data_IF_074888089960
#
_entry.id   IF_074888089960
#
_cell.length_a   1.000
_cell.length_b   1.000
_cell.length_c   1.000
_cell.angle_alpha   90.00
_cell.angle_beta   90.00
_cell.angle_gamma   90.00
#
_symmetry.space_group_name_H-M   'P 1'
#
loop_
_entity.id
_entity.type
_entity.pdbx_description
1 polymer ?
#
# COMPACT_ATOMS: atom_id res chain seq x y z
N UNK A 1 -2.89 -26.00 -27.71
CA UNK A 1 -2.80 -25.88 -26.24
C UNK A 1 -1.60 -24.12 -26.22
N UNK A 2 -2.25 -23.29 -25.31
CA UNK A 2 -2.18 -21.95 -24.62
C UNK A 2 -0.57 -21.88 -23.95
N UNK A 3 0.13 -21.64 -24.18
CA UNK A 3 1.75 -21.81 -23.41
C UNK A 3 1.96 -20.78 -22.98
N UNK A 4 2.05 -20.55 -21.88
CA UNK A 4 2.77 -19.36 -20.98
C UNK A 4 4.33 -19.45 -21.07
N UNK A 5 5.17 -18.70 -21.63
CA UNK A 5 6.20 -18.46 -22.16
C UNK A 5 6.58 -17.25 -21.20
N UNK A 6 7.81 -17.20 -20.56
CA UNK A 6 8.89 -16.03 -20.30
C UNK A 6 9.02 -14.49 -21.22
N UNK A 7 8.44 -13.67 -20.83
CA UNK A 7 8.83 -12.40 -21.73
C UNK A 7 10.43 -11.48 -21.47
N UNK A 8 11.12 -11.72 -21.87
CA UNK A 8 12.16 -11.22 -21.81
C UNK A 8 13.43 -12.04 -20.50
N UNK A 9 14.19 -11.09 -20.18
CA UNK A 9 15.40 -11.82 -19.19
C UNK A 9 14.78 -11.28 -17.92
N UNK A 10 15.21 -12.41 -17.23
CA UNK A 10 15.09 -11.82 -15.52
C UNK A 10 15.06 -10.26 -15.63
N UNK A 11 14.94 -9.92 -14.60
CA UNK A 11 15.00 -8.46 -13.88
C UNK A 11 15.58 -8.78 -12.24
N UNK A 12 17.14 -8.81 -12.13
CA UNK A 12 17.65 -9.04 -11.21
C UNK A 12 17.74 -7.69 -9.87
N UNK A 13 17.86 -8.12 -8.63
CA UNK A 13 17.84 -6.93 -7.49
C UNK A 13 19.60 -6.67 -7.85
N UNK A 14 19.82 -5.66 -7.47
CA UNK A 14 21.55 -4.47 -7.40
C UNK A 14 22.42 -5.49 -6.65
N UNK A 15 21.78 -6.08 -5.52
CA UNK A 15 23.20 -6.71 -4.25
C UNK A 15 22.02 -8.07 -3.73
N UNK A 16 23.08 -8.94 -3.08
CA UNK A 16 22.46 -9.86 -2.45
C UNK A 16 21.58 -9.60 -1.33
N UNK A 17 20.56 -10.21 -0.71
CA UNK A 17 19.73 -9.35 0.36
C UNK A 17 19.04 -8.62 0.51
N UNK A 18 18.91 -7.96 -0.95
CA UNK A 18 17.91 -7.00 -0.94
C UNK A 18 16.34 -7.19 -1.29
N UNK A 19 16.13 -8.51 -1.33
CA UNK A 19 14.29 -8.74 -1.22
C UNK A 19 13.80 -8.11 -2.74
N UNK A 20 14.62 -7.54 -3.63
CA UNK A 20 13.33 -7.47 -4.55
C UNK A 20 12.24 -8.27 -5.05
N UNK A 21 11.34 -7.84 -5.39
CA UNK A 21 9.82 -8.33 -5.43
C UNK A 21 9.52 -8.46 -3.65
N UNK A 22 9.16 -7.54 -3.29
CA UNK A 22 9.08 -7.55 -1.71
C UNK A 22 7.09 -7.30 -2.45
N UNK A 23 6.84 -6.07 -3.29
CA UNK A 23 5.65 -6.30 -3.92
C UNK A 23 6.10 -5.88 -5.62
N UNK A 24 4.68 -6.34 -6.09
CA UNK A 24 4.91 -6.34 -7.85
C UNK A 24 3.95 -5.88 -8.23
N UNK A 25 3.70 -5.39 -9.07
CA UNK A 25 2.61 -4.79 -9.43
C UNK A 25 2.34 -4.63 -11.41
N UNK A 26 2.14 -5.45 -11.98
CA UNK A 26 1.66 -4.91 -13.75
C UNK A 26 0.60 -3.54 -14.34
N UNK A 27 1.31 -3.04 -15.06
CA UNK A 27 0.35 -1.96 -15.82
C UNK A 27 -0.58 -2.61 -16.27
N UNK A 28 -1.61 -2.06 -16.33
CA UNK A 28 -3.01 -2.52 -17.21
C UNK A 28 -2.91 -3.16 -18.63
N UNK A 29 -1.98 -2.96 -19.12
CA UNK A 29 -1.74 -3.09 -20.71
C UNK A 29 0.02 -4.41 -20.89
N UNK A 30 -0.13 -4.68 -19.37
CA UNK A 30 1.10 -5.46 -19.07
C UNK A 30 2.57 -5.48 -19.35
N UNK A 31 2.92 -4.06 -20.12
CA UNK A 31 4.14 -3.03 -20.68
C UNK A 31 4.81 -2.63 -19.51
N UNK A 32 4.29 -2.10 -18.67
CA UNK A 32 5.23 -1.92 -17.21
C UNK A 32 4.73 -2.89 -16.04
N UNK A 33 5.83 -2.29 -15.16
CA UNK A 33 5.70 -3.36 -14.51
C UNK A 33 6.69 -2.11 -12.61
N UNK A 34 6.26 -2.28 -11.91
CA UNK A 34 6.20 -1.67 -10.45
C UNK A 34 6.98 -2.86 -9.47
N UNK A 35 8.35 -2.84 -9.42
CA UNK A 35 8.73 -3.95 -8.72
C UNK A 35 9.79 -3.13 -7.29
N UNK A 36 9.21 -3.30 -5.85
CA UNK A 36 9.75 -2.93 -4.72
C UNK A 36 10.70 -4.09 -4.15
N UNK A 37 11.65 -3.05 -3.16
CA UNK A 37 12.54 -3.42 -2.48
C UNK A 37 12.49 -3.10 -0.89
N UNK A 38 11.95 -4.01 0.04
CA UNK A 38 12.09 -3.42 1.29
C UNK A 38 13.15 -3.15 2.26
N UNK A 39 14.37 -4.26 1.59
CA UNK A 39 15.65 -4.39 2.40
C UNK A 39 16.58 -3.56 1.81
N UNK A 40 16.47 -2.64 0.95
CA UNK A 40 17.40 -1.86 0.10
C UNK A 40 18.29 -1.45 1.03
N UNK A 41 19.51 -1.13 1.09
CA UNK A 41 20.76 -0.35 1.48
C UNK A 41 22.21 0.64 1.08
N UNK A 42 21.75 1.57 1.19
CA UNK A 42 22.77 2.35 -0.01
C UNK A 42 24.56 2.80 0.77
N UNK A 43 24.44 2.25 2.06
CA UNK A 43 25.82 1.83 2.92
C UNK A 43 26.15 0.85 3.75
N UNK A 44 27.51 0.55 3.90
CA UNK A 44 27.71 -0.78 4.97
C UNK A 44 26.96 -0.96 6.33
N UNK A 45 25.87 -0.55 6.65
CA UNK A 45 25.34 -0.38 8.22
C UNK A 45 24.26 -0.96 7.97
N UNK A 46 23.71 -1.58 6.71
CA UNK A 46 22.55 -2.46 7.29
C UNK A 46 20.90 -2.05 7.35
N UNK A 47 21.05 -0.81 7.24
CA UNK A 47 19.66 -0.14 7.63
C UNK A 47 18.73 -0.33 6.16
N UNK A 48 18.02 -0.37 6.44
CA UNK A 48 16.54 -0.63 5.37
C UNK A 48 16.23 0.36 5.01
N UNK A 49 16.33 1.53 3.70
CA UNK A 49 15.53 2.67 3.46
C UNK A 49 14.35 1.70 2.32
N UNK A 50 15.04 0.93 1.95
CA UNK A 50 13.65 0.63 0.37
C UNK A 50 13.91 1.43 -0.91
N UNK A 51 13.27 0.77 -1.73
CA UNK A 51 13.52 1.10 -2.95
C UNK A 51 12.32 0.52 -3.39
N UNK A 52 11.81 1.97 -5.02
CA UNK A 52 11.08 0.89 -6.01
C UNK A 52 11.66 1.17 -7.24
N UNK A 53 11.24 0.49 -8.28
CA UNK A 53 11.30 1.21 -9.70
C UNK A 53 10.81 0.24 -10.29
N UNK A 54 10.44 0.73 -11.86
CA UNK A 54 9.47 0.41 -13.03
C UNK A 54 10.22 -0.06 -13.87
N UNK A 55 9.89 -0.86 -14.49
CA UNK A 55 10.68 -1.29 -15.97
C UNK A 55 9.34 -0.87 -17.07
N UNK A 56 9.67 -0.76 -17.76
CA UNK A 56 9.00 -1.15 -19.46
C UNK A 56 9.41 -1.73 -20.18
N UNK A 57 8.64 -2.33 -21.12
CA UNK A 57 8.89 -3.31 -22.72
C UNK A 57 9.09 -2.50 -23.70
N UNK A 58 10.39 -2.13 -23.91
CA UNK A 58 10.99 -2.09 -24.80
C UNK A 58 10.32 -2.68 -26.37
N UNK A 59 9.32 -3.61 -26.48
CA UNK A 59 9.40 -5.04 -27.19
C UNK A 59 10.64 -6.26 -27.46
N UNK A 60 11.34 -5.90 -26.89
CA UNK A 60 12.88 -6.64 -26.73
C UNK A 60 13.63 -7.11 -25.26
N UNK A 61 13.20 -6.23 -24.61
CA UNK A 61 13.27 -6.37 -23.25
C UNK A 61 12.89 -5.46 -22.49
N UNK A 62 13.13 -5.78 -20.61
CA UNK A 62 12.44 -4.50 -19.87
C UNK A 62 13.90 -3.90 -19.38
N UNK A 63 13.36 -2.72 -20.17
CA UNK A 63 14.34 -1.07 -19.44
C UNK A 63 13.45 -0.36 -18.55
N UNK A 64 14.62 -0.40 -17.72
CA UNK A 64 14.14 0.63 -16.97
C UNK A 64 13.54 2.18 -16.84
N UNK A 65 12.55 2.74 -16.48
CA UNK A 65 11.63 3.49 -16.81
C UNK A 65 11.76 4.74 -15.31
N UNK A 66 12.54 5.61 -15.71
CA UNK A 66 12.64 6.77 -14.78
C UNK A 66 13.88 6.43 -14.09
N UNK A 67 14.48 7.15 -12.83
CA UNK A 67 15.42 6.86 -11.66
C UNK A 67 14.55 6.11 -10.63
N UNK A 68 15.60 5.86 -10.01
CA UNK A 68 15.37 4.92 -8.55
C UNK A 68 14.64 5.67 -7.33
N UNK A 69 13.81 5.42 -6.91
CA UNK A 69 12.86 6.23 -5.81
C UNK A 69 13.51 5.22 -4.42
N UNK A 70 14.13 6.13 -3.77
CA UNK A 70 14.48 5.38 -2.33
C UNK A 70 13.52 6.14 -1.34
N UNK A 71 13.96 5.13 -0.43
CA UNK A 71 13.47 5.91 1.26
C UNK A 71 14.31 6.67 1.33
N UNK A 72 13.74 7.62 2.33
CA UNK A 72 14.70 9.08 3.02
C UNK A 72 15.23 8.76 4.46
N UNK A 73 14.98 7.72 4.88
CA UNK A 73 15.65 7.55 6.17
C UNK A 73 15.62 5.91 6.48
N UNK A 74 17.02 5.72 7.66
CA UNK A 74 16.91 4.42 8.06
C UNK A 74 16.01 3.71 8.45
N UNK A 75 15.82 2.66 8.10
CA UNK A 75 15.06 1.51 8.45
C UNK A 75 13.18 2.19 8.25
N UNK A 76 12.73 2.74 7.19
CA UNK A 76 11.52 3.34 6.97
C UNK A 76 10.77 2.37 5.86
N UNK A 77 11.70 1.18 5.63
CA UNK A 77 11.14 0.48 4.85
C UNK A 77 9.98 0.90 3.20
N UNK A 78 10.59 1.54 2.38
CA UNK A 78 10.19 2.11 1.12
C UNK A 78 9.69 1.40 0.44
N UNK A 79 8.40 1.01 0.12
CA UNK A 79 7.77 -0.25 -0.92
C UNK A 79 7.12 -1.45 0.02
N UNK A 80 7.26 -1.27 1.12
CA UNK A 80 6.21 -2.08 1.99
C UNK A 80 5.08 -2.27 1.36
N UNK A 81 4.24 -1.28 1.09
CA UNK A 81 3.24 -1.93 -0.08
C UNK A 81 3.26 -0.46 -1.15
N UNK A 82 3.03 -0.96 -2.11
CA UNK A 82 2.74 0.20 -3.53
C UNK A 82 1.77 -0.37 -4.30
N UNK A 83 1.79 0.88 -5.28
CA UNK A 83 0.06 0.97 -6.02
C UNK A 83 0.37 1.52 -7.28
N UNK A 84 0.48 0.70 -8.41
CA UNK A 84 0.45 1.25 -9.49
C UNK A 84 -0.47 1.49 -10.67
N UNK A 85 -0.46 3.19 -11.09
CA UNK A 85 -1.67 3.08 -12.24
C UNK A 85 -0.94 3.89 -13.14
N UNK A 86 -1.31 3.09 -14.68
CA UNK A 86 -1.04 3.47 -15.65
C UNK A 86 -1.73 3.13 -17.02
N UNK A 87 -3.54 3.30 -16.46
CA UNK A 87 -4.15 3.44 -17.34
C UNK A 87 -4.12 5.06 -18.33
N UNK A 88 -4.44 4.42 -19.73
CA UNK A 88 -4.64 5.74 -20.58
C UNK A 88 -5.45 7.18 -20.31
N UNK A 89 -5.63 7.14 -19.11
CA UNK A 89 -6.66 7.96 -18.64
C UNK A 89 -5.27 9.09 -17.95
N UNK A 90 -4.80 8.65 -17.35
CA UNK A 90 -3.81 9.53 -16.69
C UNK A 90 -2.76 10.27 -17.91
N UNK A 91 -3.00 11.63 -17.25
CA UNK A 91 -1.89 12.48 -18.39
C UNK A 91 -0.66 12.59 -18.01
N UNK A 92 -0.26 11.40 -17.23
CA UNK A 92 1.25 11.36 -16.72
C UNK A 92 1.70 10.21 -17.42
N UNK A 93 1.05 9.27 -18.18
CA UNK A 93 1.47 8.07 -18.60
C UNK A 93 1.69 6.84 -17.39
N UNK A 94 2.04 7.55 -16.43
CA UNK A 94 2.44 6.55 -15.26
C UNK A 94 2.41 7.20 -13.92
N UNK A 95 1.88 6.78 -13.09
CA UNK A 95 1.94 7.42 -11.21
C UNK A 95 1.84 5.95 -10.41
N UNK A 96 2.46 6.65 -9.88
CA UNK A 96 3.01 4.99 -8.62
C UNK A 96 2.43 5.86 -6.93
N UNK A 97 2.31 5.04 -5.82
CA UNK A 97 2.17 5.28 -4.41
C UNK A 97 2.71 4.11 -3.99
N UNK A 98 3.79 5.02 -3.33
CA UNK A 98 4.66 3.91 -2.35
C UNK A 98 4.92 4.17 -0.88
N UNK A 99 4.69 3.26 -0.14
CA UNK A 99 4.87 3.35 1.05
C UNK A 99 5.86 3.32 2.31
N UNK A 100 6.39 4.17 3.79
CA UNK A 100 7.33 3.63 3.90
C UNK A 100 6.88 3.81 5.26
N UNK A 101 6.04 2.39 6.09
CA UNK A 101 5.68 2.28 7.24
C UNK A 101 6.28 2.80 8.62
N UNK A 102 7.34 2.80 8.56
CA UNK A 102 8.08 3.19 9.88
C UNK A 102 8.63 4.70 9.48
N UNK A 103 7.93 5.34 8.71
CA UNK A 103 8.26 6.55 8.29
C UNK A 103 7.78 7.66 9.41
N UNK A 104 7.99 8.96 9.49
CA UNK A 104 7.95 10.06 11.01
C UNK A 104 6.33 10.24 10.56
N UNK A 105 5.90 10.27 11.78
CA UNK A 105 4.86 11.24 11.86
C UNK A 105 4.70 12.71 10.75
N UNK A 106 3.30 13.17 10.66
CA UNK A 106 3.81 14.74 10.09
C UNK A 106 4.50 15.50 11.34
N UNK A 107 5.07 16.76 10.28
CA UNK A 107 5.82 17.45 10.91
C UNK A 107 5.01 18.73 12.29
N UNK A 108 4.92 18.46 13.17
CA UNK A 108 4.01 19.02 14.48
C UNK A 108 4.83 20.54 14.80
N UNK A 109 4.30 21.42 14.15
CA UNK A 109 5.74 22.77 14.39
C UNK A 109 6.95 21.76 14.20
N UNK A 110 7.95 22.34 13.14
CA UNK A 110 8.89 22.41 12.86
C UNK A 110 9.94 22.24 13.73
N UNK A 111 9.81 21.03 14.50
CA UNK A 111 11.03 21.01 15.86
C UNK A 111 11.25 19.32 15.74
N UNK A 112 10.97 18.51 14.26
CA UNK A 112 11.18 17.72 14.61
C UNK A 112 11.69 16.87 13.03
N UNK A 113 12.45 17.27 12.56
CA UNK A 113 12.81 17.45 11.40
C UNK A 113 14.39 17.55 11.27
N UNK A 114 14.76 15.52 11.97
CA UNK A 114 15.86 15.40 12.34
C UNK A 114 16.35 14.05 11.24
N UNK A 115 17.15 14.37 9.88
CA UNK A 115 16.91 12.93 8.99
C UNK A 115 18.45 12.44 9.64
N UNK A 116 18.40 11.52 11.10
CA UNK A 116 19.45 10.60 11.50
C UNK A 116 18.60 10.19 12.49
N UNK A 117 17.63 9.67 12.30
CA UNK A 117 17.00 9.22 13.45
C UNK A 117 16.81 9.36 15.06
N UNK A 118 16.78 10.64 15.57
CA UNK A 118 16.81 11.46 16.34
C UNK A 118 15.18 11.05 17.23
N UNK A 119 15.02 10.42 18.40
CA UNK A 119 14.08 11.07 18.82
C UNK A 119 13.14 12.18 19.30
N UNK A 120 12.55 12.63 19.11
CA UNK A 120 11.56 13.49 19.19
C UNK A 120 11.16 13.20 20.66
N UNK A 121 11.25 14.10 21.79
CA UNK A 121 11.03 13.29 23.49
C UNK A 121 11.77 12.42 24.01
N UNK A 122 12.51 12.05 23.57
CA UNK A 122 13.81 10.55 23.88
C UNK A 122 13.00 9.30 24.15
N UNK A 123 11.88 8.94 23.34
CA UNK A 123 11.22 7.87 23.11
C UNK A 123 11.82 7.40 21.70
N UNK A 124 11.05 6.04 21.32
CA UNK A 124 11.46 5.31 19.84
C UNK A 124 10.85 5.74 19.20
N UNK A 125 11.17 5.51 17.54
CA UNK A 125 11.18 6.19 16.73
C UNK A 125 9.27 6.09 15.95
N UNK A 126 8.71 6.98 16.15
CA UNK A 126 7.51 7.18 15.59
C UNK A 126 7.11 6.60 14.45
N UNK A 127 6.89 5.48 14.34
CA UNK A 127 6.05 4.91 13.28
C UNK A 127 4.83 5.46 12.85
N UNK A 128 4.68 6.17 12.07
CA UNK A 128 3.44 6.87 11.88
C UNK A 128 3.36 6.33 10.40
N UNK A 129 4.28 6.07 9.89
CA UNK A 129 4.30 5.95 8.35
C UNK A 129 3.87 6.94 7.49
N UNK A 130 4.52 6.83 6.16
CA UNK A 130 3.92 8.07 4.89
C UNK A 130 3.76 7.46 3.65
N UNK A 131 2.98 7.50 2.38
CA UNK A 131 2.85 7.46 1.51
C UNK A 131 3.23 8.76 0.52
N UNK A 132 4.09 8.47 -0.32
CA UNK A 132 4.42 9.32 -1.23
C UNK A 132 3.78 8.66 -2.79
N UNK A 133 3.27 9.27 -3.87
CA UNK A 133 2.68 9.71 -4.90
C UNK A 133 3.66 10.17 -5.82
N UNK A 134 4.08 9.73 -6.89
CA UNK A 134 4.70 10.12 -7.84
C UNK A 134 4.28 10.36 -9.59
N UNK A 135 4.34 10.96 -10.10
CA UNK A 135 4.34 10.76 -11.41
C UNK A 135 5.46 10.79 -12.45
N UNK A 136 5.29 10.42 -13.65
CA UNK A 136 5.97 10.36 -14.89
C UNK A 136 6.28 11.76 -15.80
N UNK A 137 7.35 11.85 -15.44
CA UNK A 137 7.45 13.41 -16.00
C UNK A 137 8.87 13.85 -16.59
N UNK A 138 8.81 14.03 -17.90
CA UNK A 138 10.15 14.02 -18.60
C UNK A 138 11.24 12.95 -18.63
N UNK A 139 10.74 11.52 -17.89
CA UNK A 139 11.39 10.36 -17.98
C UNK A 139 11.94 10.14 -16.53
N UNK A 140 11.44 11.30 -15.35
CA UNK A 140 11.82 11.02 -14.46
C UNK A 140 10.48 11.09 -13.60
N UNK A 141 10.86 10.21 -11.93
CA UNK A 141 9.63 10.46 -11.53
C UNK A 141 9.57 11.18 -10.13
N UNK A 142 8.47 12.94 -10.58
CA UNK A 142 8.21 13.56 -9.83
C UNK A 142 7.42 13.57 -8.50
N UNK A 143 7.50 13.79 -7.28
CA UNK A 143 6.44 13.67 -6.53
C UNK A 143 5.28 14.44 -6.85
N UNK A 144 4.32 13.99 -6.64
CA UNK A 144 2.70 14.39 -6.61
C UNK A 144 1.98 15.26 -5.69
N UNK A 145 1.90 16.40 -4.87
CA UNK A 145 1.76 16.74 -4.16
C UNK A 145 2.68 16.61 -2.88
N UNK A 146 1.86 16.75 -1.56
CA UNK A 146 2.80 16.27 -0.72
C UNK A 146 3.05 14.78 0.25
N UNK A 147 3.59 14.78 0.91
CA UNK A 147 3.18 13.16 1.60
C UNK A 147 2.12 13.34 2.41
N UNK A 148 1.62 11.77 2.50
CA UNK A 148 0.39 11.86 3.17
C UNK A 148 0.55 10.73 4.61
N UNK A 149 0.27 11.40 5.53
CA UNK A 149 1.11 10.88 7.14
C UNK A 149 0.24 10.01 7.55
N UNK A 150 0.48 9.08 8.46
CA UNK A 150 0.14 8.15 9.08
C UNK A 150 0.13 9.71 10.72
N UNK A 151 -1.67 9.27 11.28
CA UNK A 151 -1.57 10.00 12.22
C UNK A 151 -0.80 10.23 13.62
N UNK A 152 -0.78 9.04 14.13
CA UNK A 152 0.12 8.80 15.64
C UNK A 152 1.18 8.01 15.51
N UNK A 153 2.03 7.79 16.37
CA UNK A 153 3.29 6.98 16.95
C UNK A 153 2.49 5.58 16.84
N UNK A 154 3.26 4.61 15.95
CA UNK A 154 2.95 3.44 15.32
C UNK A 154 1.77 2.99 14.84
N UNK A 155 1.04 3.88 14.25
CA UNK A 155 0.17 3.81 13.04
C UNK A 155 0.39 2.77 12.13
N UNK A 156 1.48 2.93 11.68
CA UNK A 156 2.17 2.10 10.26
C UNK A 156 1.61 2.43 9.08
N UNK A 157 0.96 3.44 8.44
CA UNK A 157 0.28 3.53 7.47
C UNK A 157 0.86 3.24 6.28
N UNK A 158 0.25 2.84 5.67
CA UNK A 158 1.12 1.70 4.58
C UNK A 158 1.99 0.78 4.47
N UNK A 159 1.63 -0.36 6.16
CA UNK A 159 2.15 -1.56 6.03
C UNK A 159 1.89 -2.66 5.49
N UNK A 160 2.38 -2.95 4.07
CA UNK A 160 1.82 -4.29 3.64
C UNK A 160 2.78 -5.50 3.90
N UNK A 161 2.43 -5.83 4.50
CA UNK A 161 2.85 -7.25 5.72
C UNK A 161 2.87 -8.79 4.17
N UNK A 162 3.43 -7.95 3.35
CA UNK A 162 3.52 -9.21 2.10
C UNK A 162 1.68 -8.59 0.61
N UNK A 163 0.94 -8.51 1.89
CA UNK A 163 -0.81 -7.46 1.27
C UNK A 163 -0.03 -6.11 0.47
N UNK A 164 -1.72 -5.73 -0.21
CA UNK A 164 -1.86 -4.55 -0.45
C UNK A 164 -2.16 -3.58 0.67
N UNK A 165 -2.05 -2.49 0.65
CA UNK A 165 -2.02 -1.79 1.86
C UNK A 165 -2.31 -0.78 1.77
N UNK A 166 -1.98 -0.07 -0.12
CA UNK A 166 -2.44 1.13 -0.61
C UNK A 166 -2.87 1.04 -1.77
N UNK A 167 -3.99 1.38 -2.43
CA UNK A 167 -4.64 1.23 -3.75
C UNK A 167 -4.97 2.92 -4.47
N UNK A 168 -4.57 2.73 -6.09
CA UNK A 168 -4.91 3.83 -6.31
C UNK A 168 -5.94 3.54 -7.46
N UNK A 169 -6.54 4.57 -7.83
CA UNK A 169 -7.97 4.96 -8.73
C UNK A 169 -7.04 4.80 -9.95
N UNK A 170 -8.04 4.30 -10.82
CA UNK A 170 -7.94 4.10 -12.65
C UNK A 170 -6.73 5.68 -12.92
N UNK A 171 -7.73 6.79 -12.65
CA UNK A 171 -6.87 7.90 -12.72
C UNK A 171 -6.17 8.99 -11.84
N UNK A 172 -5.58 7.96 -10.75
CA UNK A 172 -4.48 8.01 -9.90
C UNK A 172 -5.06 9.81 -8.61
N UNK A 173 -5.98 10.02 -9.25
CA UNK A 173 -6.90 11.07 -7.97
C UNK A 173 -7.29 10.52 -6.83
N UNK A 174 -7.43 9.37 -6.18
CA UNK A 174 -7.77 8.88 -5.71
C UNK A 174 -6.96 7.45 -4.55
N UNK A 175 -6.88 7.77 -3.63
CA UNK A 175 -5.72 6.62 -2.72
C UNK A 175 -6.97 6.47 -1.19
N UNK A 176 -6.27 4.70 -1.57
CA UNK A 176 -6.91 4.52 0.08
C UNK A 176 -5.97 3.85 0.47
N UNK A 177 -5.61 3.72 1.86
CA UNK A 177 -4.54 3.51 2.61
C UNK A 177 -4.75 2.83 4.15
N UNK A 178 -4.12 1.11 4.46
CA UNK A 178 -4.63 1.39 5.90
C UNK A 178 -3.76 1.95 6.76
N UNK A 179 -3.85 1.82 7.44
CA UNK A 179 -3.22 1.63 9.05
C UNK A 179 -3.40 0.62 10.10
N UNK A 180 -2.33 -0.14 9.83
CA UNK A 180 -3.73 -1.41 10.48
C UNK A 180 -3.49 -1.56 12.51
N UNK A 181 -2.52 -0.40 12.64
CA UNK A 181 -2.11 -0.61 14.18
C UNK A 181 -2.87 0.60 14.97
N UNK A 182 -3.48 1.52 13.97
CA UNK A 182 -3.84 2.84 14.27
C UNK A 182 -5.30 2.20 16.01
N UNK A 183 -5.19 3.18 16.35
CA UNK A 183 -5.68 2.87 18.06
C UNK A 183 -7.21 3.41 18.29
N UNK A 184 -7.35 4.61 17.46
CA UNK A 184 -8.66 5.31 17.55
C UNK A 184 -10.15 4.40 17.94
N UNK A 185 -10.39 3.49 17.10
CA UNK A 185 -11.19 2.55 17.12
C UNK A 185 -11.23 1.77 18.65
N UNK A 186 -10.18 1.46 18.97
CA UNK A 186 -9.26 1.04 20.11
C UNK A 186 -7.92 0.42 19.84
N UNK A 187 -7.62 -0.22 21.13
CA UNK A 187 -5.64 -0.66 21.18
C UNK A 187 -6.29 -2.00 19.73
N UNK A 188 -5.04 -1.79 18.46
CA UNK A 188 -5.07 -1.95 17.32
C UNK A 188 -6.16 -2.37 16.45
N UNK A 189 -7.22 -1.25 16.82
CA UNK A 189 -7.91 -1.37 15.81
C UNK A 189 -7.98 -1.43 14.41
N UNK A 190 -6.90 -0.19 14.29
CA UNK A 190 -6.85 0.03 12.32
C UNK A 190 -7.32 0.66 11.92
N UNK A 191 -7.20 1.49 10.64
CA UNK A 191 -8.14 2.20 10.33
C UNK A 191 -7.98 2.35 8.83
N UNK A 192 -8.73 3.17 7.89
CA UNK A 192 -9.06 3.25 6.45
C UNK A 192 -9.01 4.24 6.22
N UNK A 193 -7.84 5.29 5.41
CA UNK A 193 -8.30 6.75 5.36
C UNK A 193 -8.14 7.00 3.32
N UNK A 194 -9.08 7.47 3.07
CA UNK A 194 -8.78 7.94 1.49
C UNK A 194 -8.51 9.03 1.25
N UNK A 195 -7.67 9.59 0.21
CA UNK A 195 -7.48 11.09 -0.27
C UNK A 195 -7.76 11.37 -1.64
N UNK A 196 -7.93 12.57 -2.06
CA UNK A 196 -8.50 12.49 -3.36
C UNK A 196 -7.29 14.11 -3.63
N UNK A 197 -6.63 13.92 -4.53
CA UNK A 197 -5.40 15.30 -5.14
C UNK A 197 -7.02 15.70 -5.79
N UNK A 198 -6.61 17.09 -5.69
CA UNK A 198 -7.24 17.97 -6.58
C UNK A 198 -6.35 19.09 -6.32
N UNK A 199 -6.36 20.48 -7.13
CA UNK A 199 -5.77 21.74 -6.80
C UNK A 199 -4.12 21.97 -6.59
N UNK A 200 -3.40 20.30 -7.09
CA UNK A 200 -2.22 20.24 -6.72
C UNK A 200 -1.97 19.63 -5.09
N UNK A 201 -2.82 19.02 -4.90
CA UNK A 201 -2.57 18.59 -3.15
C UNK A 201 -3.54 17.11 -2.98
N UNK A 202 -3.26 16.31 -1.77
CA UNK A 202 -4.31 15.59 -1.58
C UNK A 202 -5.08 16.33 -0.18
N UNK A 203 -5.89 15.91 -0.33
CA UNK A 203 -7.31 16.63 0.74
C UNK A 203 -7.76 15.01 1.31
N UNK A 204 -8.44 14.63 2.83
CA UNK A 204 -8.95 13.55 2.78
C UNK A 204 -10.46 13.71 2.47
N UNK A 205 -10.84 12.22 1.85
CA UNK A 205 -12.28 12.43 1.55
C UNK A 205 -13.19 11.87 2.01
N UNK A 206 -14.06 12.27 2.57
CA UNK A 206 -15.18 12.11 4.17
C UNK A 206 -13.82 11.63 5.22
N UNK A 207 -14.59 11.16 6.42
CA UNK A 207 -13.99 10.78 7.45
C UNK A 207 -13.02 9.29 7.76
N UNK A 208 -12.07 8.96 8.69
CA UNK A 208 -11.55 8.01 8.69
C UNK A 208 -12.28 6.79 9.29
N UNK A 209 -12.38 5.72 8.79
CA UNK A 209 -12.75 4.39 8.82
C UNK A 209 -11.96 3.34 9.91
N UNK A 210 -12.93 3.34 10.53
CA UNK A 210 -12.12 2.95 11.86
C UNK A 210 -12.25 1.18 12.29
N UNK A 211 -11.61 0.59 12.81
CA UNK A 211 -11.85 -0.68 12.94
C UNK A 211 -12.79 -0.72 14.75
N UNK A 212 -13.52 -1.87 14.64
CA UNK A 212 -14.57 -1.76 15.16
C UNK A 212 -14.25 -2.31 17.04
N UNK A 213 -12.69 -2.77 16.63
CA UNK A 213 -12.58 -3.03 18.12
C UNK A 213 -10.93 -3.26 18.30
N UNK A 214 -10.53 -3.85 19.59
CA UNK A 214 -9.21 -4.08 19.63
C UNK A 214 -8.53 -5.20 18.87
N UNK A 215 -7.17 -5.21 18.75
CA UNK A 215 -6.85 -5.83 18.00
C UNK A 215 -7.72 -6.34 16.81
N UNK A 216 -8.31 -5.72 15.88
CA UNK A 216 -8.82 -5.75 14.48
C UNK A 216 -7.63 -5.63 13.18
N UNK A 217 -7.04 -5.06 13.70
CA UNK A 217 -5.79 -4.63 12.16
C UNK A 217 -6.51 -3.90 11.04
N UNK A 218 -7.82 -3.58 10.59
CA UNK A 218 -8.84 -3.59 10.39
C UNK A 218 -7.77 -2.30 9.22
N UNK A 219 -7.74 -2.60 7.80
CA UNK A 219 -6.62 -1.90 6.56
C UNK A 219 -5.69 -3.04 6.74
N UNK A 220 -5.77 -4.25 7.16
CA UNK A 220 -4.45 -4.77 6.51
C UNK A 220 -3.79 -4.98 5.37
N UNK A 221 -5.18 -5.20 4.70
CA UNK A 221 -5.46 -5.15 2.94
C UNK A 221 -6.23 -4.25 2.53
N UNK A 222 -5.83 -3.64 1.72
CA UNK A 222 -7.55 -2.37 0.90
C UNK A 222 -7.03 -2.49 -0.39
N UNK A 223 -8.28 -1.97 -1.26
CA UNK A 223 -8.26 -2.35 -2.69
C UNK A 223 -9.45 -1.56 -3.07
N UNK A 224 -9.17 -0.41 -4.20
CA UNK A 224 -10.25 0.07 -4.41
C UNK A 224 -10.89 -0.14 -5.91
N UNK A 225 -11.95 0.11 -6.11
CA UNK A 225 -12.40 0.26 -7.42
C UNK A 225 -11.42 1.63 -8.26
N UNK A 226 -12.28 1.07 -9.79
CA UNK A 226 -11.16 2.35 -10.85
C UNK A 226 -11.74 3.76 -10.08
N UNK A 227 -13.12 3.86 -10.06
CA UNK A 227 -13.49 5.04 -9.78
C UNK A 227 -12.70 5.66 -8.34
N UNK A 228 -12.43 4.82 -7.79
CA UNK A 228 -11.88 5.41 -6.22
C UNK A 228 -13.24 5.60 -5.20
N UNK A 229 -14.18 5.45 -5.41
CA UNK A 229 -15.56 5.64 -4.87
C UNK A 229 -16.04 4.22 -3.83
N UNK A 230 -15.51 3.15 -3.78
CA UNK A 230 -15.19 1.77 -3.49
C UNK A 230 -14.31 1.19 -3.15
N UNK A 231 -13.80 0.45 -1.31
CA UNK A 231 -13.07 0.12 -1.62
C UNK A 231 -13.50 -1.22 -0.58
N UNK A 232 -12.67 -2.51 -0.43
CA UNK A 232 -12.80 -3.78 0.50
C UNK A 232 -11.27 -3.27 1.33
N UNK A 233 -11.67 -3.40 2.47
CA UNK A 233 -10.31 -3.97 3.47
C UNK A 233 -10.50 -4.93 4.15
N UNK A 234 -9.42 -5.80 4.79
CA UNK A 234 -9.63 -6.74 5.43
C UNK A 234 -9.14 -6.55 7.24
N UNK A 235 -9.61 -7.46 7.84
CA UNK A 235 -9.15 -7.21 9.52
C UNK A 235 -8.92 -8.95 9.76
N UNK A 236 -7.85 -9.10 10.43
CA UNK A 236 -7.56 -10.35 11.20
C UNK A 236 -7.80 -10.91 12.08
N UNK A 237 -8.94 -9.94 13.59
CA UNK A 237 -9.61 -10.48 14.09
C UNK A 237 -10.83 -11.61 14.49
N UNK A 238 -10.40 -12.17 15.24
CA UNK A 238 -11.54 -13.65 15.11
C UNK A 238 -11.33 -14.57 14.24
N UNK A 239 -10.26 -14.48 13.56
CA UNK A 239 -9.97 -15.88 12.37
C UNK A 239 -10.42 -14.65 11.30
N UNK A 240 -10.86 -13.83 10.81
CA UNK A 240 -10.71 -12.50 9.86
C UNK A 240 -12.30 -12.23 9.41
N UNK A 241 -12.15 -11.18 8.58
CA UNK A 241 -13.15 -9.98 8.43
C UNK A 241 -12.78 -9.54 7.15
N UNK A 242 -14.05 -8.96 6.29
CA UNK A 242 -13.84 -8.21 5.16
C UNK A 242 -14.84 -7.33 5.35
N UNK A 243 -14.74 -6.06 4.87
CA UNK A 243 -16.01 -4.93 4.49
C UNK A 243 -15.74 -4.35 3.55
N UNK A 244 -16.55 -3.84 2.87
CA UNK A 244 -16.63 -3.14 2.06
C UNK A 244 -17.69 -2.01 2.06
N UNK A 245 -16.85 -0.71 1.67
CA UNK A 245 -17.44 0.86 1.84
C UNK A 245 -17.79 1.39 0.61
N UNK A 246 -18.49 2.30 0.86
CA UNK A 246 -18.70 3.07 -1.05
C UNK A 246 -18.77 4.40 -0.26
N UNK A 247 -18.30 5.23 -0.96
CA UNK A 247 -18.39 7.01 -0.54
C UNK A 247 -20.01 7.56 -1.72
N UNK A 248 -21.06 8.07 -0.84
CA UNK A 248 -21.72 8.69 -1.43
C UNK A 248 -22.06 9.50 -0.57
N UNK A 249 -22.74 10.83 -1.12
CA UNK A 249 -23.49 11.94 -0.14
C UNK A 249 -22.39 12.70 0.82
N UNK A 250 -20.92 13.07 -0.08
CA UNK A 250 -19.80 13.09 1.02
C UNK A 250 -19.17 12.37 2.33
N UNK A 251 -19.86 11.56 2.47
CA UNK A 251 -19.40 10.22 3.61
C UNK A 251 -19.00 9.13 3.18
N UNK A 252 -18.66 7.81 3.80
CA UNK A 252 -18.37 6.62 3.43
C UNK A 252 -18.95 5.73 4.32
N UNK A 253 -20.00 4.77 3.77
CA UNK A 253 -21.16 3.69 4.38
C UNK A 253 -20.44 2.45 4.01
N UNK A 254 -20.88 1.59 5.22
CA UNK A 254 -20.51 0.06 4.54
C UNK A 254 -21.52 0.13 3.43
N UNK A 255 -21.48 -1.44 3.06
CA UNK A 255 -22.47 -1.67 1.99
C UNK A 255 -22.38 -3.43 2.16
N UNK A 256 -23.60 -3.58 2.64
CA UNK A 256 -24.03 -4.83 3.69
C UNK A 256 -23.60 -5.10 4.59
N UNK A 257 -23.33 -6.12 4.89
CA UNK A 257 -23.25 -6.76 6.28
C UNK A 257 -21.31 -7.24 6.48
N UNK A 258 -21.02 -6.77 7.30
CA UNK A 258 -19.37 -7.70 7.25
C UNK A 258 -19.36 -9.18 7.03
N UNK A 259 -18.26 -9.43 6.08
CA UNK A 259 -18.33 -10.55 5.64
C UNK A 259 -17.07 -11.19 6.59
N UNK A 260 -17.77 -12.48 7.41
CA UNK A 260 -17.16 -12.99 8.38
C UNK A 260 -16.61 -14.75 8.01
N UNK A 261 -15.71 -15.26 8.40
CA UNK A 261 -15.73 -16.72 8.66
C UNK A 261 -15.77 -17.30 10.17
N UNK A 262 -16.49 -18.32 10.07
CA UNK A 262 -16.71 -18.70 11.62
C UNK A 262 -15.60 -19.62 11.76
N UNK A 263 -14.48 -20.09 11.21
CA UNK A 263 -13.20 -20.92 11.40
C UNK A 263 -12.40 -20.14 11.96
N UNK A 264 -11.81 -19.77 13.09
CA UNK A 264 -11.02 -19.32 13.99
C UNK A 264 -9.66 -19.48 12.94
N UNK A 265 -8.46 -18.51 13.24
CA UNK A 265 -6.70 -18.99 12.83
C UNK A 265 -6.80 -18.86 11.17
N UNK A 266 -8.00 -18.77 10.17
CA UNK A 266 -8.14 -18.58 8.27
C UNK A 266 -7.14 -16.91 8.19
N UNK A 267 -7.21 -16.15 8.81
CA UNK A 267 -6.90 -15.33 8.37
C UNK A 267 -7.47 -14.32 7.38
N UNK A 268 -8.85 -14.80 7.27
CA UNK A 268 -9.68 -14.41 6.04
C UNK A 268 -9.83 -12.68 6.18
N UNK A 269 -9.64 -12.35 4.52
CA UNK A 269 -9.34 -10.89 4.37
C UNK A 269 -7.71 -10.51 4.68
N UNK A 270 -6.55 -11.55 4.36
CA UNK A 270 -5.10 -10.91 4.96
C UNK A 270 -4.93 -10.45 2.97
N UNK A 271 -5.49 -10.92 1.95
CA UNK A 271 -5.34 -10.16 1.24
C UNK A 271 -6.74 -10.33 0.64
N UNK A 272 -7.10 -8.80 0.06
CA UNK A 272 -8.07 -8.35 -1.07
C UNK A 272 -8.43 -8.17 -2.14
N UNK A 273 -8.73 -8.27 -3.15
CA UNK A 273 -9.09 -7.51 -4.44
C UNK A 273 -10.68 -7.07 -4.66
N UNK A 274 -10.78 -5.52 -5.29
CA UNK A 274 -12.41 -5.68 -5.91
C UNK A 274 -11.91 -5.32 -7.39
N UNK A 275 -12.86 -5.88 -8.18
CA UNK A 275 -13.69 -5.34 -9.85
C UNK A 275 -13.29 -3.88 -9.82
N UNK A 276 -13.26 -3.32 -11.39
CA UNK A 276 -13.33 -1.93 -11.53
C UNK A 276 -14.49 -1.36 -10.90
N UNK A 277 -15.60 -2.18 -11.51
CA UNK A 277 -17.08 -1.19 -11.49
C UNK A 277 -17.31 -1.33 -9.24
N UNK A 278 -16.52 -2.33 -8.71
CA UNK A 278 -16.34 -1.91 -7.43
C UNK A 278 -17.91 -2.99 -7.07
N UNK A 279 -18.21 -4.25 -7.54
CA UNK A 279 -19.29 -4.81 -7.64
C UNK A 279 -18.87 -6.70 -7.23
N UNK A 280 -17.45 -7.14 -7.51
CA UNK A 280 -17.02 -8.38 -7.39
C UNK A 280 -15.59 -7.56 -6.44
N UNK A 281 -15.96 -8.42 -5.29
CA UNK A 281 -14.97 -8.99 -4.61
C UNK A 281 -13.95 -10.39 -4.73
N UNK A 282 -12.50 -10.15 -4.21
CA UNK A 282 -11.84 -11.97 -3.93
C UNK A 282 -11.29 -11.55 -2.93
N UNK A 283 -11.10 -12.60 -1.89
CA UNK A 283 -10.61 -12.33 -0.53
C UNK A 283 -9.83 -14.20 -0.35
N UNK A 284 -8.58 -13.29 0.16
CA UNK A 284 -7.19 -14.85 0.63
C UNK A 284 -7.69 -15.01 1.80
N UNK A 285 -8.19 -16.28 2.03
CA UNK A 285 -7.59 -16.87 3.97
C UNK A 285 -6.80 -17.93 3.39
N UNK A 286 -5.08 -17.23 3.26
CA UNK A 286 -3.74 -17.74 3.85
C UNK A 286 -4.11 -18.86 4.82
N UNK A 287 -3.49 -20.00 4.76
CA UNK A 287 -3.70 -21.00 5.51
C UNK A 287 -2.84 -20.57 7.19
N UNK A 288 -3.83 -21.39 8.09
CA UNK A 288 -2.20 -20.85 9.76
C UNK A 288 -1.90 -22.27 9.89
N UNK A 289 -0.41 -21.88 10.01
CA UNK A 289 0.08 -22.78 10.35
C UNK A 289 0.35 -24.14 11.19
N UNK A 290 -0.72 -23.70 12.62
CA UNK A 290 -1.07 -24.28 13.41
C UNK A 290 -2.06 -25.84 12.69
N UNK A 291 -3.10 -25.70 11.95
CA UNK A 291 -4.20 -26.10 11.51
C UNK A 291 -3.77 -26.83 10.39
N UNK A 292 -4.08 -27.60 10.07
CA UNK A 292 -4.13 -28.72 8.71
C UNK A 292 -5.30 -28.82 7.82
N UNK A 293 -5.64 -27.29 7.69
CA UNK A 293 -6.16 -26.50 6.60
C UNK A 293 -5.69 -26.12 5.78
N UNK A 294 -6.11 -26.32 4.23
CA UNK A 294 -5.22 -25.49 2.75
C UNK A 294 -6.39 -24.62 2.81
N UNK A 295 -5.38 -23.42 2.41
CA UNK A 295 -5.71 -21.77 2.38
C UNK A 295 -6.70 -22.14 1.28
N UNK A 296 -8.13 -20.78 1.03
CA UNK A 296 -8.65 -20.86 0.38
C UNK A 296 -8.73 -19.07 -0.21
N UNK A 297 -9.85 -19.17 -1.42
CA UNK A 297 -9.95 -18.19 -1.99
C UNK A 297 -11.31 -17.71 -2.17
N UNK A 298 -12.53 -16.63 -1.56
CA UNK A 298 -13.56 -16.80 -2.09
C UNK A 298 -13.62 -15.30 -2.61
N UNK A 299 -14.71 -15.60 -3.88
CA UNK A 299 -15.24 -14.35 -5.23
C UNK A 299 -16.33 -14.41 -4.60
#
# INVERSE_FOLDING_TARGET
>A
ADVWIQRGSNINGDAVNYNLGRQIQLGSNGNKILITTDNYATSLNNSSIGQAKVYEWSGSSWAQLGGDITGEGRNFDLGSSASFENSNTNSYGATIAVSSPRGYCAPANSLEQVGNGVNVNGGAQANCGDVKVFDLSGGSWVQRGSKIYGENNRDQLGLGAGNNNISLSDNANIIAMGAPYNDAGGDLAGSVRVFNYSSSSWSQLGEDIDGAGVNDTFGLSVDLSSDGLTFVAGSLSNGGSVMVYKYTNSSWSQVGSTIVREETGDRFGDAVSINSDGTIIAVGAPKDFERDHPGEVEV
#
